data_IF_382014366534
#
_entry.id   IF_382014366534
#
_cell.length_a   1.000
_cell.length_b   1.000
_cell.length_c   1.000
_cell.angle_alpha   90.00
_cell.angle_beta   90.00
_cell.angle_gamma   90.00
#
_symmetry.space_group_name_H-M   'P 1'
#
loop_
_entity.id
_entity.type
_entity.pdbx_description
1 polymer ?
#
# COMPACT_ATOMS: atom_id res chain seq x y z
N UNK A 1 1.12 9.72 -4.00
CA UNK A 1 1.14 11.62 -3.66
C UNK A 1 -0.28 12.07 -3.46
N UNK A 2 -1.51 11.61 -4.51
CA UNK A 2 -2.64 12.51 -4.22
C UNK A 2 -3.33 12.27 -3.07
N UNK A 3 -3.53 10.72 -2.18
CA UNK A 3 -4.06 10.59 -1.20
C UNK A 3 -3.59 12.06 0.26
N UNK A 4 -2.40 12.55 -0.08
CA UNK A 4 -2.02 13.81 0.64
C UNK A 4 -2.62 15.05 0.25
N UNK A 5 -2.72 15.22 -0.70
CA UNK A 5 -3.46 16.44 -0.98
C UNK A 5 -5.20 16.32 -0.97
N UNK A 6 -5.66 15.94 -0.91
CA UNK A 6 -6.98 15.14 -0.97
C UNK A 6 -7.62 15.87 1.09
N UNK A 7 -7.04 16.14 1.80
CA UNK A 7 -7.19 16.68 3.06
C UNK A 7 -7.05 18.64 2.90
N UNK A 8 -6.21 18.84 2.14
CA UNK A 8 -5.60 20.14 1.98
C UNK A 8 -6.78 20.59 1.35
N UNK A 9 -7.73 19.99 -0.33
CA UNK A 9 -8.31 20.18 -0.93
C UNK A 9 -9.68 19.91 -0.51
N UNK A 10 -9.84 19.36 0.29
CA UNK A 10 -10.86 19.20 1.14
C UNK A 10 -10.89 20.05 1.39
N UNK A 11 -9.98 20.71 2.80
CA UNK A 11 -10.39 21.95 3.22
C UNK A 11 -10.71 22.83 3.00
N UNK A 12 -9.76 23.39 1.76
CA UNK A 12 -10.44 24.45 0.90
C UNK A 12 -11.53 24.62 0.20
N UNK A 13 -11.87 23.62 -0.26
CA UNK A 13 -13.24 22.80 -0.84
C UNK A 13 -14.19 23.84 0.14
N UNK A 14 -13.88 23.20 1.13
CA UNK A 14 -15.04 23.32 2.60
C UNK A 14 -15.07 25.10 2.88
N UNK A 15 -13.42 25.58 2.81
CA UNK A 15 -13.62 26.54 3.38
C UNK A 15 -14.27 28.22 2.54
N UNK A 16 -14.02 27.78 1.04
CA UNK A 16 -14.35 28.31 -0.19
C UNK A 16 -16.16 28.62 -0.26
N UNK A 17 -17.02 27.36 0.04
CA UNK A 17 -18.24 26.86 -0.04
C UNK A 17 -18.63 27.74 1.19
N UNK A 18 -18.27 27.90 2.62
CA UNK A 18 -18.74 28.47 3.43
C UNK A 18 -18.43 29.95 3.65
N UNK A 19 -17.57 29.92 2.87
CA UNK A 19 -17.19 32.16 2.58
C UNK A 19 -18.42 32.36 1.82
N UNK A 20 -18.34 31.53 0.31
CA UNK A 20 -19.36 31.48 -0.24
C UNK A 20 -20.67 31.97 0.06
N UNK A 21 -21.14 31.07 0.84
CA UNK A 21 -22.44 31.03 1.40
C UNK A 21 -22.98 32.35 2.66
N UNK A 22 -22.08 32.60 3.10
CA UNK A 22 -21.77 33.77 4.41
C UNK A 22 -21.37 35.17 3.39
N UNK A 23 -21.32 35.27 2.21
CA UNK A 23 -20.80 36.67 1.59
C UNK A 23 -21.60 36.94 0.79
N UNK A 24 -22.46 36.42 -0.10
CA UNK A 24 -23.42 36.55 -1.54
C UNK A 24 -22.59 36.89 -2.49
N UNK A 25 -21.55 37.31 -2.68
CA UNK A 25 -20.66 37.77 -3.85
C UNK A 25 -20.77 37.43 -5.03
N UNK A 26 -21.32 37.52 -6.44
CA UNK A 26 -21.10 37.30 -7.51
C UNK A 26 -20.04 36.77 -8.13
N UNK A 27 -18.49 37.73 -7.72
CA UNK A 27 -17.35 37.53 -7.67
C UNK A 27 -16.63 36.08 -7.20
N UNK A 28 -17.11 35.54 -6.05
CA UNK A 28 -16.77 34.77 -5.41
C UNK A 28 -17.20 33.48 -6.02
N UNK A 29 -18.15 33.32 -6.16
CA UNK A 29 -18.53 31.87 -7.39
C UNK A 29 -18.05 31.59 -8.46
N UNK A 30 -17.32 32.90 -9.13
CA UNK A 30 -17.03 32.67 -10.48
C UNK A 30 -15.15 32.26 -9.99
N UNK A 31 -14.85 32.48 -8.59
CA UNK A 31 -13.28 32.05 -8.13
C UNK A 31 -13.47 30.86 -7.76
N UNK A 32 -14.47 30.23 -7.03
CA UNK A 32 -14.88 29.11 -6.56
C UNK A 32 -15.14 27.74 -7.68
N UNK A 33 -15.80 28.39 -8.33
CA UNK A 33 -15.95 27.45 -9.88
C UNK A 33 -14.57 27.14 -10.88
N UNK A 34 -13.85 28.23 -10.56
CA UNK A 34 -12.50 27.49 -11.53
C UNK A 34 -11.65 27.06 -10.34
N UNK A 35 -11.79 26.74 -9.14
CA UNK A 35 -10.59 26.37 -8.49
C UNK A 35 -11.10 24.92 -8.23
N UNK A 36 -12.63 24.74 -8.28
CA UNK A 36 -12.99 23.45 -8.45
C UNK A 36 -12.86 22.77 -10.10
N UNK A 37 -13.32 23.62 -11.20
CA UNK A 37 -12.98 22.88 -11.91
C UNK A 37 -11.67 22.86 -11.94
N UNK A 38 -10.01 23.23 -11.46
CA UNK A 38 -8.96 22.78 -11.54
C UNK A 38 -8.77 21.46 -10.39
N UNK A 39 -9.67 20.91 -9.34
CA UNK A 39 -9.86 20.00 -9.12
C UNK A 39 -9.96 19.07 -9.80
N UNK A 40 -10.81 19.20 -10.07
CA UNK A 40 -11.43 18.02 -11.60
C UNK A 40 -10.61 17.80 -12.13
N UNK A 41 -9.84 18.24 -12.78
CA UNK A 41 -8.56 18.35 -13.68
C UNK A 41 -7.42 17.56 -13.14
N UNK A 42 -7.42 17.66 -12.00
CA UNK A 42 -6.10 17.03 -11.26
C UNK A 42 -6.58 15.81 -10.68
N UNK A 43 -7.71 15.68 -10.36
CA UNK A 43 -8.37 14.23 -9.68
C UNK A 43 -8.29 13.36 -10.85
N UNK A 44 -8.57 14.08 -11.95
CA UNK A 44 -9.00 12.90 -13.30
C UNK A 44 -7.86 12.41 -14.13
N UNK A 45 -6.66 13.83 -14.10
CA UNK A 45 -5.58 13.45 -14.50
C UNK A 45 -5.00 12.33 -13.19
N UNK A 46 -4.84 12.20 -12.52
CA UNK A 46 -4.11 11.52 -11.36
C UNK A 46 -4.94 9.45 -11.28
N UNK A 47 -6.51 9.71 -11.47
CA UNK A 47 -7.17 8.59 -11.90
C UNK A 47 -6.67 7.89 -12.96
N UNK A 48 -6.44 8.88 -13.86
CA UNK A 48 -5.79 7.96 -15.58
C UNK A 48 -4.56 7.36 -14.99
N UNK A 49 -3.67 8.17 -13.89
CA UNK A 49 -2.33 8.18 -13.89
C UNK A 49 -2.07 6.16 -12.86
N UNK A 50 -3.30 6.89 -11.94
CA UNK A 50 -3.24 5.29 -11.01
C UNK A 50 -3.90 4.14 -11.77
N UNK A 51 -4.30 4.45 -12.19
CA UNK A 51 -5.01 3.02 -13.57
C UNK A 51 -4.00 2.29 -14.68
N UNK A 52 -3.13 3.55 -15.21
CA UNK A 52 -1.86 2.87 -15.62
C UNK A 52 -0.77 2.37 -14.93
N UNK A 53 -0.32 2.64 -13.82
CA UNK A 53 0.51 2.28 -12.67
C UNK A 53 -0.12 0.88 -12.21
N UNK A 54 -1.70 0.68 -11.93
CA UNK A 54 -1.76 -0.64 -11.70
C UNK A 54 -1.80 -1.95 -12.92
N UNK A 55 -2.37 -1.71 -13.48
CA UNK A 55 -2.29 -2.17 -14.88
C UNK A 55 -0.84 -2.36 -15.20
N UNK A 56 0.29 -1.72 -15.37
CA UNK A 56 1.72 -1.70 -14.84
C UNK A 56 2.18 -2.85 -14.25
N UNK A 57 2.02 -2.80 -12.90
CA UNK A 57 2.22 -3.89 -11.70
C UNK A 57 1.71 -5.26 -11.74
N UNK A 58 0.24 -5.37 -12.69
CA UNK A 58 -0.89 -6.25 -12.47
C UNK A 58 0.56 -7.19 -13.85
N UNK A 59 0.71 -6.68 -14.81
CA UNK A 59 1.50 -7.48 -15.83
C UNK A 59 2.73 -7.77 -15.42
N UNK A 60 3.56 -6.80 -14.63
CA UNK A 60 4.52 -7.31 -13.91
C UNK A 60 4.31 -8.41 -13.04
N UNK A 61 3.32 -8.39 -12.21
CA UNK A 61 3.09 -9.51 -11.71
C UNK A 61 2.93 -11.15 -12.41
N UNK A 62 2.39 -10.97 -12.92
CA UNK A 62 1.82 -11.84 -14.22
C UNK A 62 3.21 -12.92 -14.96
N UNK A 63 4.22 -11.74 -15.19
CA UNK A 63 5.49 -12.36 -15.99
C UNK A 63 6.25 -12.96 -14.48
N UNK A 64 5.97 -12.37 -13.53
CA UNK A 64 7.12 -13.11 -12.28
C UNK A 64 6.04 -14.51 -12.12
N UNK A 65 4.76 -14.09 -12.14
CA UNK A 65 4.38 -15.79 -11.77
C UNK A 65 4.93 -16.78 -12.79
N UNK A 66 4.50 -16.17 -14.29
CA UNK A 66 5.30 -16.85 -15.34
C UNK A 66 6.44 -17.48 -15.17
N UNK A 67 7.40 -16.71 -15.14
CA UNK A 67 8.86 -17.35 -14.81
C UNK A 67 9.18 -17.73 -13.59
N UNK A 68 8.57 -17.81 -12.78
CA UNK A 68 8.75 -18.93 -11.30
C UNK A 68 7.92 -20.43 -11.86
N UNK A 69 6.45 -20.27 -12.56
CA UNK A 69 5.85 -21.48 -12.62
C UNK A 69 6.73 -22.19 -13.80
N UNK A 70 7.27 -21.31 -14.77
CA UNK A 70 8.22 -22.25 -16.04
C UNK A 70 9.71 -23.32 -15.39
N UNK A 71 10.58 -22.16 -14.36
CA UNK A 71 11.75 -22.49 -13.63
C UNK A 71 11.12 -23.67 -12.63
N UNK A 72 10.14 -23.55 -12.16
CA UNK A 72 9.71 -24.55 -11.07
C UNK A 72 9.23 -25.92 -11.52
N UNK A 73 8.77 -25.97 -12.89
CA UNK A 73 8.44 -26.94 -13.66
C UNK A 73 9.81 -27.77 -15.06
N UNK A 74 10.75 -27.04 -15.19
CA UNK A 74 11.73 -27.17 -15.91
C UNK A 74 12.56 -28.27 -14.36
N UNK A 75 12.82 -27.45 -13.17
CA UNK A 75 13.27 -28.44 -12.43
C UNK A 75 12.12 -29.66 -11.42
N UNK A 76 11.63 -29.83 -11.83
CA UNK A 76 10.33 -31.02 -11.45
C UNK A 76 10.85 -32.08 -12.34
N UNK A 77 11.26 -31.25 -13.63
CA UNK A 77 10.86 -32.32 -14.91
C UNK A 77 12.55 -33.25 -14.63
N UNK A 78 13.39 -32.53 -14.30
CA UNK A 78 14.96 -33.17 -14.45
C UNK A 78 15.03 -33.85 -13.28
N UNK A 79 13.48 -34.00 -11.95
CA UNK A 79 14.32 -35.01 -10.85
C UNK A 79 14.26 -36.30 -11.24
N UNK A 80 14.84 -37.13 -9.98
CA UNK A 80 14.67 -38.68 -9.93
C UNK A 80 13.45 -38.86 -9.59
N UNK A 81 13.27 -39.88 -10.17
CA UNK A 81 11.70 -40.95 -10.00
C UNK A 81 11.61 -41.20 -8.22
N UNK A 82 13.05 -41.34 -7.82
CA UNK A 82 12.41 -41.38 -6.06
C UNK A 82 12.09 -40.53 -5.37
N UNK A 83 11.74 -38.74 -6.05
CA UNK A 83 11.68 -37.79 -5.74
C UNK A 83 10.00 -38.11 -5.33
N UNK A 84 9.27 -38.85 -6.84
CA UNK A 84 8.04 -38.75 -6.86
C UNK A 84 7.71 -39.59 -5.87
N UNK A 85 8.14 -41.21 -5.30
CA UNK A 85 7.65 -41.53 -4.94
C UNK A 85 7.43 -41.53 -3.18
N UNK A 86 8.14 -40.30 -2.51
CA UNK A 86 8.01 -39.87 -1.67
C UNK A 86 6.95 -38.36 -1.30
N UNK A 87 7.35 -38.14 -2.72
CA UNK A 87 6.16 -36.38 -2.49
C UNK A 87 4.84 -36.83 -3.41
N UNK A 88 3.78 -36.62 -2.94
CA UNK A 88 2.10 -36.56 -3.52
C UNK A 88 2.40 -35.50 -4.97
N UNK A 89 1.94 -36.01 -5.93
CA UNK A 89 1.97 -35.18 -7.18
C UNK A 89 0.70 -33.97 -6.99
N UNK A 90 -0.63 -34.06 -6.41
CA UNK A 90 -1.10 -32.67 -5.89
C UNK A 90 -0.60 -32.18 -5.11
N UNK A 91 0.35 -32.32 -4.26
CA UNK A 91 0.72 -30.90 -3.50
C UNK A 91 1.58 -30.45 -4.20
N UNK A 92 2.71 -31.18 -4.91
CA UNK A 92 3.83 -30.59 -6.16
C UNK A 92 2.69 -29.44 -6.54
N UNK A 93 1.70 -29.71 -7.51
CA UNK A 93 0.98 -29.23 -8.48
C UNK A 93 0.28 -27.83 -7.58
N UNK A 94 0.12 -28.22 -6.36
CA UNK A 94 -0.10 -26.96 -5.07
C UNK A 94 0.53 -25.77 -5.04
N UNK A 95 1.91 -26.31 -4.85
CA UNK A 95 3.03 -26.08 -4.65
C UNK A 95 3.46 -24.68 -5.78
N UNK A 96 3.31 -25.21 -7.48
CA UNK A 96 3.19 -24.90 -8.39
C UNK A 96 2.04 -23.69 -8.57
N UNK A 97 0.85 -24.02 -8.10
CA UNK A 97 0.05 -22.73 -8.78
C UNK A 97 -0.54 -22.17 -7.47
N UNK A 98 -0.54 -22.26 -6.64
CA UNK A 98 -0.89 -21.56 -4.94
C UNK A 98 0.50 -21.02 -4.84
N UNK A 99 0.97 -21.60 -3.87
CA UNK A 99 2.49 -21.40 -3.06
C UNK A 99 2.91 -19.96 -4.01
N UNK A 100 3.35 -20.55 -5.72
CA UNK A 100 3.96 -19.35 -6.38
C UNK A 100 3.21 -18.25 -6.59
N UNK A 101 1.79 -18.27 -6.49
CA UNK A 101 0.99 -17.26 -7.04
C UNK A 101 0.91 -16.09 -5.51
N UNK A 102 0.84 -16.65 -4.59
CA UNK A 102 0.63 -15.64 -3.31
C UNK A 102 1.96 -15.53 -3.16
N UNK A 103 3.14 -16.33 -3.13
CA UNK A 103 4.56 -15.32 -3.44
C UNK A 103 4.52 -14.08 -3.89
N UNK A 104 4.61 -14.33 -5.27
CA UNK A 104 4.84 -13.23 -6.19
C UNK A 104 3.54 -12.18 -5.93
N UNK A 105 2.20 -12.69 -5.57
CA UNK A 105 1.70 -11.24 -4.82
C UNK A 105 1.84 -10.62 -3.95
N UNK A 106 2.41 -11.48 -2.73
CA UNK A 106 3.08 -10.64 -1.93
C UNK A 106 4.17 -10.08 -1.88
N UNK A 107 4.99 -10.63 -2.99
CA UNK A 107 6.85 -10.03 -3.16
C UNK A 107 5.83 -8.82 -4.36
N UNK A 108 5.08 -8.58 -5.33
CA UNK A 108 4.70 -7.25 -5.56
C UNK A 108 3.69 -6.33 -4.80
N UNK A 109 2.74 -6.65 -3.99
CA UNK A 109 2.27 -5.73 -3.31
C UNK A 109 3.25 -4.67 -2.21
N UNK A 110 4.58 -6.13 -1.60
CA UNK A 110 5.43 -5.23 -0.74
C UNK A 110 6.42 -3.97 -1.35
N UNK A 111 6.75 -4.62 -2.99
CA UNK A 111 7.62 -3.49 -3.61
C UNK A 111 6.38 -2.57 -3.89
N UNK A 112 5.46 -2.55 -4.19
CA UNK A 112 4.45 -1.58 -4.69
C UNK A 112 4.24 -0.52 -3.38
N UNK A 113 3.88 -1.02 -2.40
CA UNK A 113 4.01 -0.62 -0.79
C UNK A 113 4.98 -0.15 -0.91
N UNK A 114 6.00 -0.65 -1.02
CA UNK A 114 7.68 0.08 -0.11
C UNK A 114 7.67 1.95 -1.15
N UNK A 115 7.77 1.01 -2.52
CA UNK A 115 7.96 2.34 -3.39
C UNK A 115 7.05 3.67 -3.21
N UNK A 116 5.77 2.96 -2.89
CA UNK A 116 4.88 4.18 -2.65
C UNK A 116 5.55 4.84 -1.41
N UNK A 117 5.54 4.15 -0.42
CA UNK A 117 5.83 4.79 1.10
C UNK A 117 6.84 5.66 0.99
N UNK A 118 8.19 5.30 0.23
CA UNK A 118 9.21 6.15 0.24
C UNK A 118 8.71 7.29 -0.59
N UNK A 119 8.41 7.31 -1.74
CA UNK A 119 8.27 8.24 -2.34
C UNK A 119 6.63 9.49 -1.70
N UNK A 120 6.08 8.52 -0.99
CA UNK A 120 5.36 9.62 -0.44
C UNK A 120 6.13 10.42 1.17
N UNK A 121 6.47 9.17 1.40
CA UNK A 121 7.11 10.44 3.08
C UNK A 121 8.38 10.70 2.63
N UNK A 122 9.23 10.85 1.65
CA UNK A 122 10.11 11.57 1.00
C UNK A 122 9.55 13.48 0.40
N UNK A 123 8.34 12.87 -0.48
CA UNK A 123 7.50 14.44 -1.05
C UNK A 123 7.00 14.99 0.09
N UNK A 124 6.31 14.24 1.40
CA UNK A 124 6.00 15.01 2.31
C UNK A 124 7.03 15.85 3.09
N UNK A 125 7.94 15.19 3.47
CA UNK A 125 9.43 15.60 3.82
C UNK A 125 9.45 17.07 3.18
N UNK A 126 10.28 17.29 2.21
CA UNK A 126 10.67 17.76 1.57
C UNK A 126 9.39 19.06 1.59
N UNK A 127 8.38 18.74 1.15
CA UNK A 127 7.19 20.07 1.25
C UNK A 127 7.26 20.31 2.64
N UNK A 128 6.94 19.97 4.18
CA UNK A 128 7.51 20.72 4.88
C UNK A 128 8.35 20.99 5.66
N UNK A 129 9.49 20.72 4.70
CA UNK A 129 11.02 21.49 5.22
C UNK A 129 11.06 22.68 4.57
N UNK A 130 10.19 22.73 3.52
CA UNK A 130 9.61 24.06 2.48
C UNK A 130 9.27 25.15 3.61
N UNK A 131 7.86 24.45 3.80
CA UNK A 131 6.62 25.37 4.64
C UNK A 131 7.44 25.92 6.15
N UNK A 132 7.84 24.76 6.81
CA UNK A 132 8.48 24.94 8.12
C UNK A 132 9.30 24.05 8.76
N UNK A 133 10.64 24.67 9.04
CA UNK A 133 11.91 23.47 9.40
C UNK A 133 11.02 22.86 10.57
N UNK A 134 11.08 23.85 11.76
CA UNK A 134 10.72 23.43 12.73
C UNK A 134 9.54 22.54 13.21
N UNK A 135 8.45 22.53 12.53
CA UNK A 135 7.35 21.61 12.01
C UNK A 135 7.75 20.24 11.54
N UNK A 136 8.73 20.19 10.56
CA UNK A 136 8.94 19.09 10.01
C UNK A 136 10.15 17.93 11.08
N UNK A 137 11.55 18.96 11.54
CA UNK A 137 11.88 18.09 12.96
C UNK A 137 11.18 17.68 14.09
N UNK A 138 9.90 18.13 14.47
CA UNK A 138 9.03 18.04 15.20
C UNK A 138 8.42 16.86 15.17
N UNK A 139 7.80 16.63 13.38
CA UNK A 139 7.31 15.37 13.02
C UNK A 139 7.83 14.18 12.87
N UNK A 140 9.51 14.71 12.85
CA UNK A 140 10.79 13.32 12.47
C UNK A 140 11.14 12.73 14.01
N UNK A 141 10.73 13.84 14.89
CA UNK A 141 11.22 13.11 16.22
C UNK A 141 9.60 11.93 17.08
N UNK A 142 8.70 12.81 16.67
CA UNK A 142 7.63 12.06 17.10
C UNK A 142 7.49 10.74 16.11
N UNK A 143 6.97 10.61 14.99
CA UNK A 143 6.86 9.21 14.26
C UNK A 143 7.74 8.39 14.55
N UNK A 144 9.06 8.25 14.59
CA UNK A 144 9.80 6.88 15.61
C UNK A 144 9.36 6.69 16.74
N UNK A 145 9.27 7.78 17.36
CA UNK A 145 8.83 7.34 18.94
C UNK A 145 7.43 6.49 19.11
N UNK A 146 6.55 6.58 18.45
CA UNK A 146 5.27 5.84 17.89
C UNK A 146 5.73 4.60 17.51
N UNK A 147 6.32 4.77 16.56
CA UNK A 147 6.13 3.23 15.66
C UNK A 147 7.05 2.49 16.93
N UNK A 148 7.99 2.94 17.69
CA UNK A 148 8.76 2.05 18.78
C UNK A 148 7.61 1.31 19.96
N UNK A 149 6.96 2.77 20.10
CA UNK A 149 4.98 2.13 21.09
C UNK A 149 4.70 1.52 20.36
N UNK A 150 3.96 1.25 19.39
CA UNK A 150 3.76 0.11 18.33
C UNK A 150 4.37 -0.71 18.30
N UNK A 151 5.32 -0.80 18.23
CA UNK A 151 6.74 -2.02 18.29
C UNK A 151 6.69 -2.75 19.02
N UNK A 152 6.86 -2.21 20.47
CA UNK A 152 6.44 -2.96 21.57
C UNK A 152 5.28 -3.35 22.00
N UNK A 153 3.96 -2.57 21.63
CA UNK A 153 2.52 -3.02 21.85
C UNK A 153 2.41 -4.55 20.96
N UNK A 154 2.72 -4.53 19.83
CA UNK A 154 2.57 -5.46 19.06
C UNK A 154 3.19 -7.22 19.12
N UNK A 155 4.18 -6.45 19.38
CA UNK A 155 5.23 -7.41 20.43
C UNK A 155 4.19 -8.51 21.47
N UNK A 156 3.53 -7.53 22.20
CA UNK A 156 3.10 -7.96 23.55
C UNK A 156 2.08 -8.60 23.21
N UNK A 157 1.57 -8.07 22.04
CA UNK A 157 0.04 -8.52 21.08
C UNK A 157 0.30 -10.06 21.01
N UNK A 158 1.23 -10.32 20.28
CA UNK A 158 1.76 -11.29 19.24
C UNK A 158 1.47 -12.53 20.65
N UNK A 159 2.55 -12.24 21.43
CA UNK A 159 2.72 -12.88 22.49
C UNK A 159 1.62 -13.50 23.19
N UNK A 160 0.51 -13.03 23.71
CA UNK A 160 -0.80 -12.61 24.30
C UNK A 160 -1.47 -13.72 23.52
N UNK A 161 -1.46 -13.60 21.83
CA UNK A 161 -2.24 -14.35 20.94
C UNK A 161 -1.35 -15.69 21.00
N UNK A 162 -0.49 -15.81 21.06
CA UNK A 162 0.06 -17.63 20.96
C UNK A 162 0.02 -18.18 22.15
N UNK A 163 -0.29 -17.55 23.25
CA UNK A 163 -0.68 -17.64 24.94
C UNK A 163 -2.46 -18.47 24.51
N UNK A 164 -3.13 -17.82 23.89
CA UNK A 164 -4.28 -18.23 23.54
C UNK A 164 -4.66 -19.19 22.67
N UNK A 165 -3.61 -19.06 21.45
CA UNK A 165 -3.90 -20.53 20.96
C UNK A 165 -3.29 -21.51 21.49
N UNK A 166 -2.36 -21.32 21.88
CA UNK A 166 -1.80 -22.59 22.69
C UNK A 166 -2.59 -23.01 23.48
N UNK A 167 -3.38 -22.68 25.00
CA UNK A 167 -4.47 -23.17 25.54
C UNK A 167 -5.24 -23.65 24.75
N UNK A 168 -5.85 -23.08 23.85
CA UNK A 168 -7.30 -23.40 23.08
C UNK A 168 -6.24 -25.34 22.30
N UNK A 169 -5.38 -25.21 21.97
CA UNK A 169 -4.89 -26.54 21.23
C UNK A 169 -4.79 -27.24 22.21
N UNK A 170 -4.27 -26.97 24.02
CA UNK A 170 -4.01 -28.23 25.13
C UNK A 170 -5.85 -28.62 25.24
N UNK A 171 -6.47 -27.90 25.38
CA UNK A 171 -8.04 -27.93 25.45
C UNK A 171 -8.87 -29.08 24.46
N UNK A 172 -8.59 -29.09 23.41
CA UNK A 172 -9.01 -29.45 22.27
C UNK A 172 -8.73 -31.17 22.01
N UNK A 173 -7.27 -31.18 23.25
CA UNK A 173 -6.89 -32.63 23.38
C UNK A 173 -7.12 -33.37 24.19
#
# INVERSE_FOLDING_TARGET
PFNLAMPHYISMAISLTLQAVHTNDAALLDEVKVNVMRFFMVALANAVLDFFNWNFFVVSQQRIIRRMRNRLFHSLLDQEIGFFDSQSTGQLISRLTSDIGEMANDLTWVFRWSLEAIVRVGGISLYLFWVSWQLALLAWIVAPLIAVINRFYGNWLNKVSQRTQTSLAEANH
#
